data_IF_751671034161
#
_entry.id   IF_751671034161
#
_cell.length_a   1.000
_cell.length_b   1.000
_cell.length_c   1.000
_cell.angle_alpha   90.00
_cell.angle_beta   90.00
_cell.angle_gamma   90.00
#
_symmetry.space_group_name_H-M   'P 1'
#
loop_
_entity.id
_entity.type
_entity.pdbx_description
1 polymer ?
#
# COMPACT_ATOMS: atom_id res chain seq x y z
N UNK A 1 -30.53 9.84 -57.03
CA UNK A 1 -32.25 9.79 -56.81
C UNK A 1 -32.01 8.32 -56.27
N UNK A 2 -32.89 8.03 -55.37
CA UNK A 2 -33.23 6.77 -54.85
C UNK A 2 -32.71 5.32 -55.43
N UNK A 3 -33.33 4.27 -54.97
CA UNK A 3 -33.65 3.97 -53.61
C UNK A 3 -32.51 2.61 -53.21
N UNK A 4 -33.14 2.03 -52.24
CA UNK A 4 -33.81 1.04 -51.38
C UNK A 4 -32.80 -0.12 -51.90
N UNK A 5 -32.76 -1.47 -50.74
CA UNK A 5 -33.27 -1.87 -49.55
C UNK A 5 -32.34 -3.12 -48.92
N UNK A 6 -31.59 -3.60 -48.14
CA UNK A 6 -31.37 -4.64 -47.35
C UNK A 6 -33.22 -4.97 -46.64
N UNK A 7 -33.18 -6.35 -47.22
CA UNK A 7 -34.56 -6.89 -46.62
C UNK A 7 -33.92 -8.55 -46.71
N UNK A 8 -33.64 -9.38 -45.29
CA UNK A 8 -34.11 -10.13 -45.25
C UNK A 8 -32.98 -11.40 -44.89
N UNK A 9 -32.59 -11.55 -43.54
CA UNK A 9 -32.17 -12.69 -42.62
C UNK A 9 -33.02 -13.38 -42.24
N UNK A 10 -33.68 -14.69 -42.30
CA UNK A 10 -34.32 -14.92 -41.44
C UNK A 10 -34.21 -15.71 -40.11
N UNK A 11 -34.87 -16.02 -38.96
CA UNK A 11 -34.71 -16.82 -38.40
C UNK A 11 -34.75 -18.32 -38.22
N UNK A 12 -34.24 -19.12 -38.14
CA UNK A 12 -34.24 -20.41 -37.97
C UNK A 12 -33.57 -20.85 -36.48
N UNK A 13 -35.09 -21.18 -35.74
CA UNK A 13 -35.02 -22.10 -34.18
C UNK A 13 -34.41 -23.10 -34.24
N UNK A 14 -33.99 -23.53 -33.00
CA UNK A 14 -33.75 -24.78 -32.50
C UNK A 14 -33.12 -26.28 -33.03
N UNK A 15 -32.43 -27.07 -32.36
CA UNK A 15 -32.80 -27.77 -31.12
C UNK A 15 -31.39 -27.69 -30.25
N UNK A 16 -31.44 -28.17 -28.62
CA UNK A 16 -31.39 -28.66 -27.92
C UNK A 16 -29.99 -29.73 -27.99
N UNK A 17 -29.57 -29.90 -26.68
CA UNK A 17 -29.14 -30.58 -26.12
C UNK A 17 -28.90 -30.10 -24.41
N UNK A 18 -29.59 -31.37 -23.66
CA UNK A 18 -29.71 -31.21 -22.60
C UNK A 18 -28.52 -31.24 -21.46
N UNK A 19 -28.68 -31.10 -20.95
CA UNK A 19 -27.67 -30.92 -19.66
C UNK A 19 -28.42 -30.37 -18.41
N UNK A 20 -29.60 -30.72 -17.40
CA UNK A 20 -30.02 -30.52 -16.10
C UNK A 20 -29.03 -30.79 -15.22
N UNK A 21 -28.22 -29.78 -14.86
CA UNK A 21 -27.71 -29.49 -13.36
C UNK A 21 -29.25 -28.70 -12.51
N UNK A 22 -29.78 -29.72 -11.78
CA UNK A 22 -30.47 -28.78 -10.74
C UNK A 22 -29.48 -27.96 -9.87
N UNK A 23 -29.49 -27.08 -9.82
CA UNK A 23 -28.66 -25.97 -8.21
C UNK A 23 -29.98 -25.90 -7.30
N UNK A 24 -30.68 -26.91 -6.54
CA UNK A 24 -31.64 -26.82 -5.26
C UNK A 24 -31.11 -25.33 -4.77
N UNK A 25 -31.51 -24.56 -4.81
CA UNK A 25 -31.31 -23.16 -3.66
C UNK A 25 -32.06 -23.48 -2.88
N UNK A 26 -31.76 -23.87 -1.75
CA UNK A 26 -32.47 -24.03 -0.30
C UNK A 26 -32.19 -23.05 0.40
N UNK A 27 -33.33 -22.12 0.15
CA UNK A 27 -33.00 -20.97 1.47
C UNK A 27 -33.50 -21.50 2.79
N UNK A 28 -32.61 -21.82 3.72
CA UNK A 28 -32.94 -21.84 4.86
C UNK A 28 -32.44 -20.46 5.66
N UNK A 29 -33.95 -19.86 5.89
CA UNK A 29 -32.89 -18.87 6.76
C UNK A 29 -33.58 -19.51 8.25
N UNK A 30 -32.39 -19.46 8.77
CA UNK A 30 -31.67 -19.66 10.40
C UNK A 30 -30.96 -18.70 10.42
N UNK A 31 -30.81 -17.65 11.66
CA UNK A 31 -29.36 -17.06 12.16
C UNK A 31 -28.50 -17.72 12.17
N UNK A 32 -27.03 -17.54 12.05
CA UNK A 32 -26.02 -18.09 12.06
C UNK A 32 -25.17 -17.18 11.38
N UNK A 33 -24.05 -16.50 12.77
CA UNK A 33 -23.21 -15.51 12.29
C UNK A 33 -21.97 -16.09 11.35
N UNK A 34 -21.83 -15.41 10.01
CA UNK A 34 -21.08 -15.52 9.36
C UNK A 34 -19.74 -15.28 9.84
N UNK A 35 -19.10 -16.12 10.91
CA UNK A 35 -18.02 -16.00 11.13
C UNK A 35 -16.78 -16.33 10.06
N UNK A 36 -16.67 -14.96 9.52
CA UNK A 36 -15.52 -14.76 8.43
C UNK A 36 -14.41 -15.95 8.90
N UNK A 37 -14.16 -17.03 8.06
CA UNK A 37 -13.07 -17.86 8.14
C UNK A 37 -11.71 -17.18 8.07
N UNK A 38 -11.07 -16.36 8.39
CA UNK A 38 -10.08 -15.75 8.02
C UNK A 38 -9.09 -17.18 8.51
N UNK A 39 -8.21 -17.68 7.94
CA UNK A 39 -7.47 -18.63 7.57
C UNK A 39 -6.43 -18.18 9.22
N UNK A 40 -6.30 -19.44 9.80
CA UNK A 40 -5.80 -19.52 11.36
C UNK A 40 -4.79 -19.00 10.92
N UNK A 41 -4.48 -18.66 11.43
CA UNK A 41 -2.64 -17.54 11.60
C UNK A 41 -2.13 -18.66 12.54
N UNK A 42 -1.46 -19.22 10.81
CA UNK A 42 -0.38 -20.69 11.27
C UNK A 42 0.62 -19.93 12.68
N UNK A 43 0.93 -20.82 13.10
CA UNK A 43 1.89 -20.31 14.24
C UNK A 43 2.73 -20.06 13.67
N UNK A 44 3.34 -19.09 13.52
CA UNK A 44 4.85 -17.78 13.12
C UNK A 44 5.05 -17.85 14.56
N UNK A 45 5.50 -19.03 15.35
CA UNK A 45 6.42 -18.65 16.42
C UNK A 45 7.13 -17.33 17.10
N UNK A 46 6.35 -16.33 17.08
CA UNK A 46 6.39 -14.91 17.87
C UNK A 46 5.74 -16.03 19.02
N UNK A 47 6.60 -16.17 20.01
CA UNK A 47 5.95 -16.57 21.47
C UNK A 47 4.93 -15.52 21.87
N UNK A 48 3.70 -16.19 21.80
CA UNK A 48 2.20 -15.22 22.48
C UNK A 48 2.78 -14.32 23.01
N UNK A 49 3.46 -14.24 24.69
CA UNK A 49 3.79 -14.51 25.76
C UNK A 49 4.74 -13.11 25.16
N UNK A 50 5.76 -13.12 24.23
CA UNK A 50 6.69 -11.97 24.16
C UNK A 50 5.40 -10.61 23.71
N UNK A 51 4.72 -11.18 22.56
CA UNK A 51 4.37 -9.93 22.20
C UNK A 51 3.05 -8.88 23.66
N UNK A 52 2.63 -10.55 24.47
CA UNK A 52 2.04 -10.01 25.74
C UNK A 52 3.07 -8.97 26.70
N UNK A 53 4.44 -9.30 26.95
CA UNK A 53 5.01 -8.78 27.30
C UNK A 53 5.08 -7.27 27.04
N UNK A 54 5.28 -6.88 25.30
CA UNK A 54 5.12 -5.65 25.01
C UNK A 54 3.83 -4.90 25.19
N UNK A 55 2.59 -5.54 24.82
CA UNK A 55 1.48 -4.78 24.95
C UNK A 55 1.38 -4.24 26.79
N UNK A 56 2.20 -4.86 27.44
CA UNK A 56 1.74 -3.98 28.49
C UNK A 56 1.80 -2.41 28.89
N UNK A 57 3.43 -2.26 28.08
CA UNK A 57 3.83 -0.86 27.50
C UNK A 57 3.24 -0.18 26.47
N UNK A 58 3.12 -1.05 25.20
CA UNK A 58 3.54 -0.47 23.57
C UNK A 58 1.94 -1.12 22.88
N UNK A 59 0.84 -0.44 23.67
CA UNK A 59 -0.15 -0.83 23.14
C UNK A 59 -0.61 -0.23 21.84
N UNK A 60 -0.62 0.82 21.58
CA UNK A 60 -0.91 1.76 20.00
C UNK A 60 -0.01 0.96 19.34
N UNK A 61 1.51 0.65 19.54
CA UNK A 61 1.92 -0.07 18.32
C UNK A 61 1.98 -1.38 18.12
N UNK A 62 1.54 -2.24 19.21
CA UNK A 62 0.89 -3.12 18.80
C UNK A 62 -0.42 -3.53 18.16
N UNK A 63 -1.42 -2.67 18.15
CA UNK A 63 -2.80 -2.05 17.62
C UNK A 63 -2.33 -1.79 16.03
N UNK A 64 -1.32 -0.86 16.06
CA UNK A 64 -0.46 -0.78 14.58
C UNK A 64 -0.12 -1.71 13.71
N UNK A 65 0.77 -2.33 14.63
CA UNK A 65 1.28 -3.92 14.02
C UNK A 65 0.20 -5.02 13.30
N UNK A 66 -0.94 -5.43 14.32
CA UNK A 66 -1.91 -5.63 13.62
C UNK A 66 -2.23 -5.08 12.60
N UNK A 67 -2.26 -4.10 12.05
CA UNK A 67 -2.23 -4.02 10.54
C UNK A 67 -1.99 -4.99 9.54
N UNK A 68 -2.56 -4.87 8.85
CA UNK A 68 -1.85 -6.08 7.38
C UNK A 68 -0.72 -5.24 6.92
N UNK A 69 0.25 -5.72 7.26
CA UNK A 69 1.45 -5.78 6.36
C UNK A 69 2.58 -6.99 6.01
N UNK A 70 3.40 -6.94 5.33
CA UNK A 70 3.92 -8.11 4.79
C UNK A 70 4.86 -8.42 5.75
N UNK A 71 5.36 -7.70 6.69
CA UNK A 71 6.12 -7.84 8.02
C UNK A 71 5.44 -8.39 8.89
N UNK A 72 4.17 -8.14 9.27
CA UNK A 72 3.04 -8.42 10.34
C UNK A 72 2.82 -10.12 9.73
N UNK A 73 2.97 -10.35 8.95
CA UNK A 73 2.62 -11.50 8.74
C UNK A 73 3.85 -12.47 8.27
N UNK A 74 5.06 -11.72 8.39
CA UNK A 74 5.89 -12.86 8.13
C UNK A 74 7.22 -12.99 9.23
N UNK A 75 7.28 -11.86 10.52
CA UNK A 75 8.14 -11.67 11.52
C UNK A 75 7.06 -11.66 12.52
N UNK A 76 8.05 -11.51 13.91
CA UNK A 76 7.74 -11.26 14.89
C UNK A 76 8.32 -9.75 15.75
N UNK A 77 8.05 -9.21 16.89
CA UNK A 77 8.67 -8.25 16.98
C UNK A 77 10.17 -8.10 17.20
N UNK A 78 10.61 -9.50 17.50
CA UNK A 78 12.04 -9.34 17.98
C UNK A 78 12.79 -9.76 16.54
N UNK A 79 12.42 -10.33 15.71
CA UNK A 79 12.76 -10.41 13.97
C UNK A 79 13.85 -8.53 13.73
N UNK A 80 13.07 -7.80 14.42
CA UNK A 80 13.56 -6.18 13.90
C UNK A 80 14.04 -5.29 15.26
N UNK A 81 13.68 -6.07 16.28
CA UNK A 81 13.61 -5.14 18.02
C UNK A 81 14.88 -6.21 18.42
N UNK A 82 16.07 -5.95 19.14
CA UNK A 82 16.93 -6.46 20.00
C UNK A 82 16.62 -5.98 21.07
N UNK A 83 16.29 -7.09 22.02
CA UNK A 83 15.62 -6.43 23.93
C UNK A 83 17.17 -6.03 24.14
N UNK A 84 17.02 -5.56 24.90
CA UNK A 84 18.04 -4.99 26.00
C UNK A 84 17.49 -4.97 27.44
N UNK A 85 18.06 -5.51 28.16
CA UNK A 85 17.69 -5.92 29.79
C UNK A 85 17.08 -4.89 30.56
N UNK A 86 17.12 -3.96 30.06
CA UNK A 86 16.61 -2.43 30.80
C UNK A 86 15.37 -1.75 29.89
N UNK A 87 14.38 -1.76 30.61
CA UNK A 87 13.18 -1.07 30.93
C UNK A 87 13.39 0.79 30.49
N UNK A 88 14.07 1.46 29.91
CA UNK A 88 14.40 2.90 30.11
C UNK A 88 15.22 3.00 28.36
N UNK A 89 15.31 4.38 27.87
CA UNK A 89 15.98 4.51 26.53
C UNK A 89 16.74 3.75 26.07
N UNK A 90 16.43 2.94 24.68
CA UNK A 90 16.89 2.22 24.15
C UNK A 90 16.72 0.73 24.40
N UNK A 91 15.41 0.52 25.39
CA UNK A 91 15.52 -0.76 25.62
C UNK A 91 14.88 -1.96 24.34
N UNK A 92 14.72 -1.37 23.28
CA UNK A 92 14.76 -1.67 22.33
C UNK A 92 15.34 -1.03 20.97
N UNK A 93 16.17 -1.36 20.40
CA UNK A 93 17.09 -0.88 19.26
C UNK A 93 16.44 -1.82 17.86
N UNK A 94 16.20 -0.98 16.49
CA UNK A 94 16.16 -1.70 15.49
C UNK A 94 17.20 -1.75 14.84
N UNK A 95 17.26 -2.86 14.72
CA UNK A 95 18.75 -2.86 13.76
C UNK A 95 18.42 -2.72 12.36
N UNK A 96 19.63 -2.40 11.67
CA UNK A 96 19.56 -1.80 10.11
C UNK A 96 18.64 -2.51 9.26
N UNK A 97 17.64 -1.71 8.60
CA UNK A 97 16.95 -2.10 7.66
C UNK A 97 17.69 -2.95 6.61
N UNK A 98 18.69 -2.80 6.48
CA UNK A 98 19.94 -2.87 5.19
C UNK A 98 20.14 -4.61 5.49
N UNK A 99 19.86 -5.30 6.56
CA UNK A 99 20.13 -6.83 7.02
C UNK A 99 19.06 -7.52 5.84
N UNK A 100 18.43 -6.97 5.61
CA UNK A 100 16.82 -7.56 4.94
C UNK A 100 16.63 -6.91 3.23
N UNK A 101 16.78 -5.60 3.87
CA UNK A 101 16.59 -4.43 2.22
C UNK A 101 17.90 -4.28 1.57
N UNK A 102 17.66 -4.15 0.38
CA UNK A 102 18.97 -3.74 -0.30
C UNK A 102 18.68 -2.21 -1.65
N UNK A 103 17.72 -1.75 -0.79
CA UNK A 103 17.29 -0.80 -1.20
C UNK A 103 17.72 0.75 -0.99
N UNK A 104 18.09 1.66 -2.05
CA UNK A 104 18.87 2.83 -1.97
C UNK A 104 18.06 4.07 -1.19
N UNK A 105 18.94 4.80 -0.12
CA UNK A 105 18.12 6.21 0.48
C UNK A 105 18.26 7.02 -0.60
N UNK A 106 16.83 7.85 -0.38
CA UNK A 106 16.85 8.97 -1.35
C UNK A 106 16.74 9.86 0.17
N UNK A 107 17.75 10.67 -1.05
CA UNK A 107 18.44 12.25 -0.72
C UNK A 107 19.21 11.84 0.82
N UNK A 108 19.65 10.95 1.41
CA UNK A 108 20.24 10.58 2.37
C UNK A 108 19.29 10.16 3.89
N UNK A 109 17.96 9.91 3.52
CA UNK A 109 16.92 9.56 4.66
C UNK A 109 17.11 8.43 4.69
N UNK A 110 16.82 8.11 6.09
CA UNK A 110 16.29 6.71 6.82
C UNK A 110 15.16 5.99 6.06
N UNK A 111 15.71 4.92 6.53
CA UNK A 111 14.17 4.15 5.79
C UNK A 111 12.55 4.37 6.65
N UNK A 112 12.69 4.30 7.77
CA UNK A 112 12.15 4.94 8.84
C UNK A 112 11.80 6.55 8.48
N UNK A 113 11.90 7.73 8.17
CA UNK A 113 11.37 8.53 7.86
C UNK A 113 10.42 8.22 6.68
N UNK A 114 10.10 7.63 5.32
CA UNK A 114 9.07 7.23 5.08
C UNK A 114 8.49 6.34 5.26
N UNK A 115 8.94 4.99 5.68
CA UNK A 115 8.04 4.17 6.60
C UNK A 115 7.86 3.68 7.57
N UNK A 116 6.96 2.94 7.76
CA UNK A 116 6.09 2.52 9.36
C UNK A 116 6.16 1.08 9.52
N UNK A 117 7.29 0.52 9.88
CA UNK A 117 6.75 -0.86 9.81
C UNK A 117 6.36 -1.33 10.90
N UNK A 118 5.74 -0.88 12.02
CA UNK A 118 4.27 -1.11 12.29
C UNK A 118 3.17 -0.80 11.85
N UNK A 119 2.78 -0.58 10.53
CA UNK A 119 1.51 -0.84 10.04
C UNK A 119 1.76 0.66 9.96
N UNK A 120 1.18 1.19 8.12
CA UNK A 120 0.58 2.10 7.59
C UNK A 120 -0.60 2.02 6.96
N UNK A 121 -1.54 2.09 6.69
CA UNK A 121 -2.35 2.59 6.33
C UNK A 121 -2.32 2.44 4.40
N UNK A 122 -1.02 3.27 4.16
CA UNK A 122 -0.77 3.28 2.75
C UNK A 122 -0.30 2.15 2.59
N UNK A 123 -0.03 1.65 1.21
CA UNK A 123 0.86 1.13 0.43
C UNK A 123 2.65 0.87 0.78
N UNK A 124 3.06 -0.63 1.05
CA UNK A 124 4.44 -0.38 1.29
C UNK A 124 4.97 0.07 2.51
N UNK A 125 4.06 0.55 3.82
CA UNK A 125 4.28 0.70 4.52
C UNK A 125 4.64 1.73 4.75
N UNK A 126 4.11 2.94 4.08
CA UNK A 126 4.51 4.61 3.76
C UNK A 126 3.91 5.19 4.85
N UNK A 127 4.64 5.90 5.61
CA UNK A 127 4.06 6.89 6.53
C UNK A 127 2.77 7.71 6.11
N UNK A 128 1.75 7.76 6.81
CA UNK A 128 0.49 8.66 6.62
C UNK A 128 0.86 10.22 6.42
N UNK A 129 2.30 10.47 7.27
CA UNK A 129 2.39 11.63 7.32
C UNK A 129 3.98 11.93 6.78
N UNK A 130 4.46 12.79 6.33
CA UNK A 130 5.78 12.44 5.74
C UNK A 130 6.46 13.93 6.78
N UNK A 131 7.72 13.86 7.58
CA UNK A 131 7.88 15.39 7.77
C UNK A 131 8.42 15.77 6.08
N UNK A 132 8.09 17.37 6.05
CA UNK A 132 8.71 17.93 4.85
C UNK A 132 10.41 18.41 5.36
N UNK A 133 10.91 18.88 4.16
CA UNK A 133 12.15 19.80 4.88
C UNK A 133 12.16 21.00 5.68
N UNK A 134 11.01 21.75 5.49
CA UNK A 134 10.96 22.65 6.21
C UNK A 134 10.66 22.69 7.61
N UNK A 135 10.21 20.92 8.06
CA UNK A 135 10.13 20.53 9.51
C UNK A 135 8.34 20.25 9.36
N UNK A 136 7.52 20.76 8.65
CA UNK A 136 6.06 20.17 8.39
C UNK A 136 5.88 19.00 8.61
N UNK A 137 4.59 18.48 8.80
CA UNK A 137 4.01 17.41 8.67
C UNK A 137 3.10 17.66 7.59
N UNK A 138 3.28 16.58 5.92
CA UNK A 138 2.35 16.53 5.23
C UNK A 138 1.91 15.10 5.36
N UNK A 139 -0.15 15.25 5.39
CA UNK A 139 -0.71 14.16 4.88
C UNK A 139 -0.38 13.24 3.92
N UNK A 140 -0.10 11.91 3.52
CA UNK A 140 -0.44 11.91 2.48
C UNK A 140 -1.07 10.79 2.32
N UNK A 141 -1.94 10.25 0.73
CA UNK A 141 -3.09 8.89 0.39
C UNK A 141 -1.89 8.28 -0.80
N UNK A 142 -1.55 7.10 -0.02
CA UNK A 142 -0.62 6.11 -1.35
C UNK A 142 -1.30 4.72 -1.03
N UNK A 143 -2.42 4.50 -1.73
CA UNK A 143 -3.59 3.21 -1.81
C UNK A 143 -3.14 3.27 -3.61
N UNK A 144 -2.61 3.50 -4.29
CA UNK A 144 -1.99 3.31 -5.96
C UNK A 144 -0.84 3.30 -6.41
N UNK A 145 -0.60 2.90 -7.04
CA UNK A 145 0.78 2.31 -8.07
C UNK A 145 0.86 3.52 -9.10
N UNK A 146 -0.05 4.15 -9.68
CA UNK A 146 0.08 4.74 -10.71
C UNK A 146 0.71 5.78 -10.79
N UNK A 147 1.64 6.41 -11.58
CA UNK A 147 2.22 7.67 -11.38
C UNK A 147 1.23 8.38 -11.29
N UNK A 148 0.24 9.28 -12.25
CA UNK A 148 -0.57 10.21 -11.73
C UNK A 148 -2.11 9.77 -11.79
N UNK A 149 -2.07 9.91 -10.78
CA UNK A 149 -3.80 9.45 -10.23
C UNK A 149 -4.43 9.81 -8.93
N UNK A 150 -5.15 9.87 -8.47
CA UNK A 150 -5.82 10.47 -7.21
C UNK A 150 -5.44 10.01 -6.21
N UNK A 151 -4.47 9.05 -5.56
CA UNK A 151 -4.25 8.72 -4.88
C UNK A 151 -2.69 7.46 -5.38
N UNK A 152 -1.73 7.90 -6.12
CA UNK A 152 -0.79 7.60 -6.70
C UNK A 152 0.57 8.30 -5.91
N UNK A 153 1.72 8.32 -7.13
CA UNK A 153 2.79 8.86 -6.83
C UNK A 153 2.98 10.33 -6.60
N UNK A 154 2.31 10.86 -7.83
CA UNK A 154 1.87 11.88 -7.81
C UNK A 154 0.31 11.86 -7.78
N UNK A 155 -0.18 13.32 -7.39
CA UNK A 155 -1.37 13.06 -7.81
C UNK A 155 -1.79 14.10 -8.52
N UNK A 156 -2.81 13.32 -9.02
CA UNK A 156 -3.48 14.34 -10.88
C UNK A 156 -5.01 14.11 -9.83
N UNK A 157 -5.78 15.40 -9.63
CA UNK A 157 -6.71 15.90 -9.63
C UNK A 157 -7.54 16.20 -10.73
N UNK A 158 -8.78 16.36 -10.98
CA UNK A 158 -9.41 16.01 -11.96
C UNK A 158 -9.70 17.83 -12.36
N UNK A 159 -9.50 18.37 -11.11
CA UNK A 159 -9.31 19.71 -11.09
C UNK A 159 -8.65 20.32 -9.64
N UNK A 160 -7.38 21.00 -9.67
CA UNK A 160 -7.26 22.07 -9.20
C UNK A 160 -6.17 21.56 -7.70
N UNK A 161 -6.31 20.19 -7.54
CA UNK A 161 -5.12 19.55 -6.21
C UNK A 161 -4.40 18.92 -7.28
N UNK A 162 -3.09 19.84 -7.00
CA UNK A 162 -1.63 19.22 -7.51
C UNK A 162 -0.67 19.18 -6.24
N UNK A 163 -0.01 18.86 -5.32
CA UNK A 163 1.14 18.81 -4.72
C UNK A 163 0.42 18.02 -2.96
N UNK A 164 -0.21 16.51 -3.25
CA UNK A 164 -0.56 15.52 -2.14
C UNK A 164 -0.08 14.45 -2.61
N UNK A 165 0.54 14.07 -3.86
CA UNK A 165 0.91 12.52 -4.04
C UNK A 165 2.28 12.57 -3.17
N UNK A 166 3.12 11.09 -3.52
CA UNK A 166 4.13 11.08 -2.27
C UNK A 166 5.29 11.57 -2.40
N UNK A 167 5.42 11.73 -4.20
CA UNK A 167 6.76 12.87 -4.72
C UNK A 167 6.53 14.11 -4.37
N UNK A 168 5.42 14.71 -4.71
CA UNK A 168 4.68 15.97 -5.12
C UNK A 168 4.75 16.70 -3.84
N UNK A 169 4.31 15.71 -2.49
CA UNK A 169 5.03 16.43 -1.23
C UNK A 169 6.04 16.73 -0.64
N UNK A 170 7.11 16.34 -0.70
CA UNK A 170 8.12 16.80 -0.13
C UNK A 170 9.08 17.81 -1.77
N UNK A 171 8.78 17.40 -3.08
CA UNK A 171 9.44 17.94 -4.11
C UNK A 171 8.67 19.05 -4.41
N UNK A 172 9.88 20.30 -3.93
CA UNK A 172 8.49 21.91 -4.43
C UNK A 172 9.59 22.57 -5.35
N UNK A 173 10.71 22.35 -5.56
CA UNK A 173 11.15 22.77 -6.65
C UNK A 173 11.89 22.09 -7.85
N UNK A 174 11.12 21.05 -8.15
CA UNK A 174 11.50 19.92 -9.05
C UNK A 174 11.05 20.78 -10.52
N UNK A 175 11.66 20.18 -11.49
CA UNK A 175 10.80 20.55 -13.11
C UNK A 175 9.71 19.94 -13.37
N UNK A 176 9.29 18.57 -12.99
CA UNK A 176 8.52 17.65 -13.11
C UNK A 176 7.71 17.39 -12.09
N UNK A 177 6.39 17.57 -11.58
CA UNK A 177 5.55 16.99 -10.75
C UNK A 177 5.84 17.97 -9.11
N UNK A 178 6.20 19.36 -9.49
CA UNK A 178 6.16 19.89 -8.30
C UNK A 178 5.00 20.15 -7.49
N UNK A 179 5.17 20.33 -6.03
CA UNK A 179 4.12 20.86 -5.43
C UNK A 179 3.37 21.70 -5.85
N UNK A 180 3.83 23.08 -6.16
CA UNK A 180 2.98 24.65 -6.54
C UNK A 180 2.51 24.66 -7.86
N UNK A 181 3.18 24.06 -8.83
CA UNK A 181 2.21 24.05 -9.95
C UNK A 181 2.68 22.99 -10.90
N UNK A 182 1.65 22.71 -11.99
CA UNK A 182 2.08 21.31 -12.78
C UNK A 182 3.13 21.78 -13.25
N UNK A 183 4.68 20.47 -13.90
CA UNK A 183 5.73 20.52 -14.22
C UNK A 183 5.70 20.64 -15.22
N UNK A 184 7.14 20.63 -15.83
CA UNK A 184 6.84 20.01 -17.69
C UNK A 184 6.76 18.83 -17.85
N UNK A 185 6.47 18.40 -19.12
CA UNK A 185 5.82 17.20 -19.43
C UNK A 185 6.74 16.08 -19.33
N UNK A 186 6.25 14.34 -18.34
CA UNK A 186 6.91 13.72 -17.57
C UNK A 186 5.99 12.56 -18.39
N UNK A 187 6.43 11.40 -17.91
CA UNK A 187 5.87 10.16 -17.94
C UNK A 187 4.66 9.86 -17.11
N UNK A 188 3.62 9.82 -17.41
CA UNK A 188 2.44 9.65 -16.22
C UNK A 188 2.26 8.29 -15.45
N UNK A 189 2.91 7.27 -15.75
CA UNK A 189 2.97 5.99 -15.36
C UNK A 189 3.50 5.75 -14.65
N UNK A 190 4.14 4.54 -14.16
CA UNK A 190 4.56 4.37 -12.97
C UNK A 190 6.02 4.71 -12.93
N UNK A 191 6.29 5.67 -12.33
CA UNK A 191 7.70 6.30 -11.89
C UNK A 191 8.88 4.93 -11.45
N UNK A 192 8.66 4.45 -10.77
CA UNK A 192 9.84 3.33 -10.26
C UNK A 192 10.38 2.50 -11.22
N UNK A 193 9.43 2.57 -12.69
CA UNK A 193 10.14 2.28 -13.65
C UNK A 193 11.67 2.87 -14.37
N UNK A 194 11.80 4.33 -13.83
CA UNK A 194 12.74 4.75 -14.23
C UNK A 194 13.46 5.30 -13.55
N UNK A 195 12.59 5.75 -11.88
CA UNK A 195 13.37 6.00 -10.81
C UNK A 195 13.43 5.01 -9.94
N UNK A 196 14.35 4.38 -9.85
CA UNK A 196 14.14 3.18 -8.73
C UNK A 196 14.87 3.45 -7.79
N UNK A 197 13.95 2.40 -6.95
CA UNK A 197 14.20 2.29 -5.13
C UNK A 197 15.50 2.15 -4.77
N UNK A 198 16.17 1.53 -5.50
CA UNK A 198 17.52 0.60 -4.80
C UNK A 198 18.72 1.84 -5.49
N UNK A 199 18.16 2.73 -6.16
CA UNK A 199 19.17 3.86 -6.57
C UNK A 199 18.56 5.20 -5.91
N UNK A 200 18.12 5.02 -4.68
CA UNK A 200 17.70 6.19 -4.14
C UNK A 200 16.67 6.77 -5.08
N UNK A 201 15.74 6.55 -5.72
CA UNK A 201 14.92 7.44 -6.64
C UNK A 201 15.71 8.11 -7.19
N UNK A 202 17.00 8.17 -7.59
CA UNK A 202 17.84 9.14 -8.51
C UNK A 202 17.49 9.15 -9.61
N UNK A 203 17.67 10.63 -10.16
CA UNK A 203 17.38 10.96 -11.92
C UNK A 203 18.21 10.37 -13.03
N UNK A 204 17.71 9.20 -13.23
CA UNK A 204 18.08 8.40 -14.57
C UNK A 204 19.26 9.14 -15.85
N UNK A 205 20.57 8.80 -15.81
CA UNK A 205 21.48 9.76 -16.76
C UNK A 205 21.37 9.53 -18.31
#
# INVERSE_FOLDING_TARGET
MNSRAASGLERKTRAASRVRRFFLVVLVACGSEVEELAPPRAELGADVADVQRCLGCHSTKVEAWNRASSHSLLFDCRTCHEVVAESGSGHAIVPECSRCHSEGAHAGSACRECHDPHGSVNLYMLRAELRLITGELAGIEFTALEGASEHGLVRTASIGVQGSGLCETCHTETRVYRRSAGGARHHTRYCPECHLHRDGFAVPR
#
